data_IF_835902783449
#
_entry.id   IF_835902783449
#
_cell.length_a   1.000
_cell.length_b   1.000
_cell.length_c   1.000
_cell.angle_alpha   90.00
_cell.angle_beta   90.00
_cell.angle_gamma   90.00
#
_symmetry.space_group_name_H-M   'P 1'
#
loop_
_entity.id
_entity.type
_entity.pdbx_description
1 polymer ?
#
# COMPACT_ATOMS: atom_id res chain seq x y z
N UNK A 1 21.04 15.34 0.01
CA UNK A 1 19.66 16.54 -0.18
C UNK A 1 18.67 16.18 0.77
N UNK A 2 18.23 16.78 1.31
CA UNK A 2 16.97 15.93 2.50
C UNK A 2 15.96 16.27 1.41
N UNK A 3 14.98 15.25 1.90
CA UNK A 3 13.57 15.29 1.54
C UNK A 3 12.74 16.05 2.05
N UNK A 4 11.75 16.77 1.10
CA UNK A 4 10.70 17.28 1.78
C UNK A 4 9.42 16.28 2.05
N UNK A 5 9.26 16.69 3.46
CA UNK A 5 8.44 15.34 3.70
C UNK A 5 6.79 15.61 3.25
N UNK A 6 6.57 16.92 2.93
CA UNK A 6 4.98 16.87 2.69
C UNK A 6 5.03 16.40 1.24
N UNK A 7 5.83 16.48 0.25
CA UNK A 7 6.28 15.95 -1.02
C UNK A 7 6.00 14.70 -1.41
N UNK A 8 7.20 13.35 -0.25
CA UNK A 8 7.08 12.52 0.00
C UNK A 8 5.70 11.85 0.11
N UNK A 9 4.90 12.24 1.31
CA UNK A 9 3.56 12.15 1.30
C UNK A 9 2.37 11.69 0.97
N UNK A 10 2.49 13.31 0.06
CA UNK A 10 1.83 13.55 -1.15
C UNK A 10 1.79 12.33 -2.38
N UNK A 11 3.30 11.89 -2.86
CA UNK A 11 3.55 11.22 -3.84
C UNK A 11 3.67 9.59 -3.08
N UNK A 12 3.12 9.41 -2.03
CA UNK A 12 3.45 7.65 -1.87
C UNK A 12 1.61 7.38 -1.04
N UNK A 13 1.16 8.86 -1.12
CA UNK A 13 -0.38 8.55 -0.97
C UNK A 13 -0.99 8.19 -2.12
N UNK A 14 -1.17 9.52 -3.06
CA UNK A 14 -1.35 9.13 -4.43
C UNK A 14 -1.24 7.65 -4.73
N UNK A 15 0.15 7.69 -4.98
CA UNK A 15 0.99 6.53 -5.58
C UNK A 15 -0.02 5.11 -4.57
N UNK A 16 -0.24 5.14 -3.23
CA UNK A 16 -0.99 4.27 -2.87
C UNK A 16 -2.05 4.25 -3.63
N UNK A 17 -3.36 5.34 -3.29
CA UNK A 17 -4.53 5.44 -3.94
C UNK A 17 -5.11 4.62 -5.33
N UNK A 18 -4.07 4.92 -6.11
CA UNK A 18 -4.07 4.10 -7.53
C UNK A 18 -3.72 2.75 -7.68
N UNK A 19 -2.70 2.55 -6.48
CA UNK A 19 -2.00 0.78 -6.88
C UNK A 19 -3.50 -0.15 -6.08
N UNK A 20 -4.31 0.65 -4.64
CA UNK A 20 -5.18 0.20 -4.31
C UNK A 20 -6.29 -0.18 -5.69
N UNK A 21 -7.33 0.65 -6.43
CA UNK A 21 -7.42 0.56 -7.53
C UNK A 21 -7.32 -0.16 -8.34
N UNK A 22 -5.81 -0.28 -8.62
CA UNK A 22 -5.47 -1.25 -9.49
C UNK A 22 -5.53 -2.93 -8.87
N UNK A 23 -5.39 -2.85 -7.54
CA UNK A 23 -5.49 -4.24 -6.94
C UNK A 23 -7.26 -4.59 -7.01
N UNK A 24 -7.76 -3.78 -6.59
CA UNK A 24 -9.53 -3.98 -6.55
C UNK A 24 -9.54 -4.39 -7.69
N UNK A 25 -9.83 -3.78 -8.68
CA UNK A 25 -10.30 -4.39 -10.26
C UNK A 25 -9.49 -5.50 -10.50
N UNK A 26 -7.59 -5.58 -10.71
CA UNK A 26 -7.38 -6.92 -10.89
C UNK A 26 -8.12 -8.20 -9.79
N UNK A 27 -8.68 -7.61 -8.57
CA UNK A 27 -9.34 -8.47 -7.26
C UNK A 27 -10.91 -9.14 -8.34
N UNK A 28 -11.18 -7.94 -9.22
CA UNK A 28 -12.90 -8.00 -9.19
C UNK A 28 -12.71 -8.89 -10.52
N UNK A 29 -11.67 -8.79 -11.62
CA UNK A 29 -11.45 -9.14 -12.65
C UNK A 29 -10.97 -10.54 -13.34
N UNK A 30 -10.02 -10.60 -12.70
CA UNK A 30 -8.87 -11.49 -12.54
C UNK A 30 -8.53 -12.55 -11.10
N UNK A 31 -9.02 -12.86 -10.38
CA UNK A 31 -9.15 -13.14 -8.76
C UNK A 31 -7.96 -14.48 -8.32
N UNK A 32 -7.96 -15.40 -9.49
CA UNK A 32 -6.99 -15.85 -9.61
C UNK A 32 -5.11 -15.74 -9.49
N UNK A 33 -5.42 -14.41 -10.15
CA UNK A 33 -3.65 -13.59 -10.38
C UNK A 33 -3.66 -13.03 -9.19
N UNK A 34 -4.72 -12.33 -8.58
CA UNK A 34 -4.20 -11.12 -7.39
C UNK A 34 -4.49 -12.23 -6.18
N UNK A 35 -4.94 -13.45 -6.07
CA UNK A 35 -4.54 -14.27 -4.67
C UNK A 35 -3.31 -15.21 -5.41
N UNK A 36 -2.50 -15.38 -6.18
CA UNK A 36 -1.28 -15.78 -6.38
C UNK A 36 -0.16 -14.34 -6.32
N UNK A 37 -0.26 -13.18 -6.27
CA UNK A 37 0.68 -12.12 -6.32
C UNK A 37 0.13 -12.01 -4.91
N UNK A 38 -0.65 -12.18 -4.30
CA UNK A 38 -1.15 -11.90 -2.73
C UNK A 38 -0.26 -12.84 -1.94
N UNK A 39 -0.53 -14.10 -2.39
CA UNK A 39 0.27 -14.87 -1.11
C UNK A 39 1.73 -15.54 -1.74
N UNK A 40 2.45 -14.81 -2.30
CA UNK A 40 3.70 -14.41 -2.94
C UNK A 40 3.84 -13.87 -1.65
N UNK A 41 3.65 -12.59 -1.48
CA UNK A 41 4.12 -11.34 -0.36
C UNK A 41 3.90 -11.98 0.99
N UNK A 42 3.13 -12.65 1.44
CA UNK A 42 2.55 -13.54 2.93
C UNK A 42 3.51 -14.52 3.05
N UNK A 43 4.43 -14.11 4.36
CA UNK A 43 5.02 -16.07 4.61
C UNK A 43 4.46 -16.27 5.42
N UNK A 44 4.39 -17.76 5.92
CA UNK A 44 3.40 -18.50 7.33
C UNK A 44 1.96 -18.64 7.04
N UNK A 45 1.12 -17.78 6.29
CA UNK A 45 -0.29 -17.80 6.81
C UNK A 45 -0.50 -18.46 5.21
N UNK A 46 -1.56 -19.53 5.33
CA UNK A 46 -2.19 -19.97 4.29
C UNK A 46 -3.95 -19.44 3.76
N UNK A 47 -3.66 -18.90 2.98
CA UNK A 47 -4.60 -18.04 2.86
C UNK A 47 -5.95 -18.63 1.60
N UNK A 48 -5.41 -20.10 1.36
CA UNK A 48 -6.20 -20.62 0.21
C UNK A 48 -7.98 -20.83 0.95
N UNK A 49 -8.71 -20.89 2.38
CA UNK A 49 -9.65 -21.26 2.80
C UNK A 49 -10.00 -19.54 2.94
N UNK A 50 -9.43 -18.59 3.18
CA UNK A 50 -9.99 -17.29 3.75
C UNK A 50 -10.32 -16.46 2.85
N UNK A 51 -11.07 -16.69 1.68
CA UNK A 51 -10.50 -15.85 0.16
C UNK A 51 -12.29 -15.27 0.42
N UNK A 52 -13.03 -14.71 0.18
CA UNK A 52 -14.43 -13.97 0.04
C UNK A 52 -14.69 -14.17 -1.81
N UNK A 53 -15.72 -14.85 -2.06
CA UNK A 53 -16.11 -14.61 -3.43
C UNK A 53 -16.16 -13.18 -4.00
N UNK A 54 -16.57 -11.95 -3.51
CA UNK A 54 -16.41 -10.73 -3.72
C UNK A 54 -15.69 -9.71 -2.96
N UNK A 55 -14.84 -8.83 -3.81
CA UNK A 55 -14.57 -7.95 -2.80
C UNK A 55 -15.61 -6.78 -1.97
N UNK A 56 -15.02 -6.45 -0.93
CA UNK A 56 -15.67 -5.88 -0.23
C UNK A 56 -15.05 -4.79 0.85
N UNK A 57 -15.40 -3.74 1.05
CA UNK A 57 -15.33 -2.53 2.02
C UNK A 57 -14.35 -1.72 1.00
N UNK A 58 -14.49 -1.40 0.00
CA UNK A 58 -13.67 -0.46 -0.87
C UNK A 58 -13.33 0.57 -0.88
N UNK A 59 -13.95 1.48 0.21
CA UNK A 59 -14.49 2.85 0.64
C UNK A 59 -13.32 2.95 1.91
N UNK A 60 -13.62 1.56 2.80
CA UNK A 60 -12.31 1.55 3.85
C UNK A 60 -10.89 1.05 3.52
N UNK A 61 -10.34 0.50 2.67
CA UNK A 61 -10.03 -0.46 2.03
C UNK A 61 -8.49 0.79 1.53
N UNK A 62 -9.39 1.58 0.48
CA UNK A 62 -9.06 2.98 -0.12
C UNK A 62 -8.02 4.29 0.64
N UNK A 63 -9.40 4.40 1.62
CA UNK A 63 -9.24 5.59 2.18
C UNK A 63 -7.59 5.00 3.76
N UNK A 64 -7.90 3.75 4.35
CA UNK A 64 -6.94 3.34 4.94
C UNK A 64 -5.61 3.29 4.31
N UNK A 65 -5.86 2.67 3.12
CA UNK A 65 -4.12 2.33 2.21
C UNK A 65 -3.34 3.28 2.04
N UNK A 66 -4.31 4.11 1.55
CA UNK A 66 -3.84 6.17 1.27
C UNK A 66 -3.35 6.44 2.33
N UNK A 67 -4.36 6.69 3.29
CA UNK A 67 -3.45 7.12 4.74
C UNK A 67 -2.14 6.82 4.64
N UNK A 68 -2.31 5.38 5.04
CA UNK A 68 -1.33 4.81 5.37
C UNK A 68 -0.07 4.90 4.79
N UNK A 69 -0.01 4.85 3.32
CA UNK A 69 0.79 4.99 2.64
C UNK A 69 1.66 6.57 2.42
N UNK A 70 0.68 7.59 2.59
CA UNK A 70 0.65 9.38 2.94
C UNK A 70 1.77 8.82 4.18
N UNK A 71 1.41 8.65 5.29
CA UNK A 71 2.26 8.40 6.85
C UNK A 71 3.21 7.62 6.75
N UNK A 72 3.91 6.67 5.75
CA UNK A 72 4.43 5.84 5.20
C UNK A 72 5.85 6.84 4.60
N UNK A 73 5.06 7.39 3.45
CA UNK A 73 6.21 8.92 3.31
C UNK A 73 6.51 10.09 3.91
N UNK A 74 5.90 10.52 4.56
CA UNK A 74 5.65 11.34 5.25
C UNK A 74 7.19 10.90 6.41
N UNK A 75 6.98 9.71 7.46
CA UNK A 75 8.14 9.11 7.98
C UNK A 75 9.49 8.76 7.20
N UNK A 76 9.17 8.25 6.45
CA UNK A 76 10.53 7.70 5.57
C UNK A 76 11.22 9.22 5.49
N UNK A 77 10.86 10.22 4.83
CA UNK A 77 11.47 11.41 4.99
C UNK A 77 12.03 12.18 5.92
N UNK A 78 11.14 12.10 7.08
CA UNK A 78 11.38 12.57 8.30
C UNK A 78 12.71 11.40 8.92
N UNK A 79 12.69 10.44 8.80
CA UNK A 79 13.57 9.56 9.54
C UNK A 79 14.81 9.58 8.59
N UNK A 80 15.31 9.58 7.09
CA UNK A 80 16.23 9.97 6.41
C UNK A 80 16.89 11.42 6.56
N UNK A 81 16.06 12.45 6.85
CA UNK A 81 16.66 13.80 7.08
C UNK A 81 17.66 13.63 8.59
N UNK A 82 16.78 12.89 9.50
CA UNK A 82 17.65 13.00 10.87
C UNK A 82 18.68 12.32 10.86
N UNK A 83 18.82 10.48 9.86
CA UNK A 83 20.44 10.02 9.93
C UNK A 83 21.18 11.09 9.36
N UNK A 84 20.92 11.62 7.94
CA UNK A 84 21.71 12.28 7.37
C UNK A 84 21.98 13.84 7.82
N UNK A 85 21.42 14.03 8.91
CA UNK A 85 22.05 15.17 9.89
C UNK A 85 23.11 14.54 11.07
N UNK A 86 22.81 13.34 10.93
CA UNK A 86 23.98 12.56 11.80
C UNK A 86 25.38 12.01 11.29
N UNK A 87 25.11 12.36 10.05
CA UNK A 87 26.32 11.78 9.23
C UNK A 87 27.73 13.12 9.41
#
# INVERSE_FOLDING_TARGET
MKFNENVLANTLGSLGAVYYLVCYVVASVAPGLYKSVAASWMHMINLEGLWKRNPSGFILGLVSFTVVSWVSGWAFAKTYNYFLGKK
#
